data_IF_474537112714
#
_entry.id   IF_474537112714
#
_cell.length_a   1.000
_cell.length_b   1.000
_cell.length_c   1.000
_cell.angle_alpha   90.00
_cell.angle_beta   90.00
_cell.angle_gamma   90.00
#
_symmetry.space_group_name_H-M   'P 1'
#
loop_
_entity.id
_entity.type
_entity.pdbx_description
1 polymer ?
#
# COMPACT_ATOMS: atom_id res chain seq x y z
N UNK A 1 -60.61 -0.39 -36.38
CA UNK A 1 -59.68 0.44 -35.15
C UNK A 1 -58.63 -0.28 -35.45
N UNK A 2 -57.40 0.43 -34.89
CA UNK A 2 -55.85 0.90 -35.33
C UNK A 2 -54.96 -0.43 -34.35
N UNK A 3 -54.73 -1.29 -35.31
CA UNK A 3 -53.12 -1.77 -34.87
C UNK A 3 -51.91 -0.58 -35.10
N UNK A 4 -51.70 -0.54 -33.48
CA UNK A 4 -50.48 -0.23 -33.17
C UNK A 4 -49.02 -1.17 -33.60
N UNK A 5 -48.57 -0.42 -34.14
CA UNK A 5 -46.88 -0.36 -34.57
C UNK A 5 -46.46 0.01 -33.60
N UNK A 6 -46.19 -1.40 -32.45
CA UNK A 6 -45.19 -0.83 -31.29
C UNK A 6 -43.28 -1.28 -32.39
N UNK A 7 -43.45 0.12 -32.91
CA UNK A 7 -42.06 0.57 -33.25
C UNK A 7 -40.93 0.43 -32.08
N UNK A 8 -39.80 -0.43 -31.47
CA UNK A 8 -38.66 -0.34 -30.77
C UNK A 8 -37.90 0.90 -31.74
N UNK A 9 -37.61 1.65 -31.10
CA UNK A 9 -36.97 2.96 -31.16
C UNK A 9 -35.00 2.01 -31.37
N UNK A 10 -34.34 2.45 -32.36
CA UNK A 10 -33.22 2.65 -32.14
C UNK A 10 -32.44 2.73 -30.77
N UNK A 11 -31.56 2.88 -30.62
CA UNK A 11 -30.62 2.73 -29.47
C UNK A 11 -29.64 4.42 -29.64
N UNK A 12 -29.90 4.93 -28.69
CA UNK A 12 -29.58 6.40 -28.79
C UNK A 12 -28.28 6.28 -28.76
N UNK A 13 -28.05 7.51 -29.35
CA UNK A 13 -26.01 7.71 -30.15
C UNK A 13 -25.34 7.84 -28.85
N UNK A 14 -24.18 6.80 -28.84
CA UNK A 14 -23.49 6.45 -27.42
C UNK A 14 -22.34 8.13 -27.26
N UNK A 15 -22.54 8.26 -26.36
CA UNK A 15 -21.68 9.49 -25.97
C UNK A 15 -20.32 9.24 -25.30
N UNK A 16 -19.52 9.28 -26.77
CA UNK A 16 -17.69 9.06 -26.82
C UNK A 16 -17.20 10.26 -25.81
N UNK A 17 -16.23 10.28 -24.70
CA UNK A 17 -15.68 11.49 -24.42
C UNK A 17 -14.17 10.94 -24.95
N UNK A 18 -13.41 11.90 -25.42
CA UNK A 18 -12.05 11.92 -25.24
C UNK A 18 -11.19 11.79 -24.48
N UNK A 19 -9.92 10.91 -23.95
CA UNK A 19 -9.18 11.30 -23.21
C UNK A 19 -7.93 11.60 -23.32
N UNK A 20 -7.11 12.45 -22.45
CA UNK A 20 -5.74 13.03 -22.77
C UNK A 20 -4.77 12.35 -23.82
N UNK A 21 -5.16 10.98 -23.98
CA UNK A 21 -4.18 10.56 -24.65
C UNK A 21 -4.76 10.06 -25.83
N UNK A 22 -4.75 10.88 -26.74
CA UNK A 22 -4.79 10.91 -28.16
C UNK A 22 -3.82 11.18 -28.86
N UNK A 23 -3.20 10.24 -29.90
CA UNK A 23 -2.59 10.44 -30.75
C UNK A 23 -3.16 10.92 -32.36
N UNK A 24 -2.90 12.10 -32.99
CA UNK A 24 -3.26 12.10 -34.41
C UNK A 24 -2.85 11.13 -35.39
N UNK A 25 -1.73 10.34 -35.11
CA UNK A 25 -1.39 8.97 -36.27
C UNK A 25 -1.80 7.87 -35.51
N UNK A 26 -2.29 7.65 -34.40
CA UNK A 26 -2.84 6.44 -33.49
C UNK A 26 -3.55 5.54 -34.67
N UNK A 27 -3.49 4.48 -34.62
CA UNK A 27 -4.06 3.90 -35.71
C UNK A 27 -5.05 2.32 -35.21
N UNK A 28 -5.57 2.70 -34.15
CA UNK A 28 -6.89 2.23 -33.17
C UNK A 28 -6.93 3.08 -31.92
N UNK A 29 -8.47 2.75 -31.56
CA UNK A 29 -9.41 3.87 -30.71
C UNK A 29 -9.20 2.56 -29.63
N UNK A 30 -9.09 2.25 -28.16
CA UNK A 30 -9.79 1.52 -27.13
C UNK A 30 -10.74 2.31 -26.40
N UNK A 31 -12.30 2.07 -26.55
CA UNK A 31 -13.29 2.23 -25.94
C UNK A 31 -13.46 1.34 -24.54
N UNK A 32 -13.94 2.28 -23.53
CA UNK A 32 -14.07 2.02 -21.92
C UNK A 32 -15.42 2.08 -21.43
N UNK A 33 -16.25 1.32 -21.39
CA UNK A 33 -18.06 1.72 -20.81
C UNK A 33 -17.88 2.23 -19.16
N UNK A 34 -18.60 3.49 -19.48
CA UNK A 34 -18.23 4.36 -18.09
C UNK A 34 -19.61 4.46 -17.15
N UNK A 35 -20.28 3.72 -18.48
CA UNK A 35 -21.80 4.09 -18.00
C UNK A 35 -22.93 3.43 -18.76
N UNK A 36 -24.38 3.43 -18.87
CA UNK A 36 -25.50 2.98 -20.07
C UNK A 36 -24.90 4.17 -20.93
N UNK A 37 -24.76 4.07 -22.20
CA UNK A 37 -24.23 4.56 -23.54
C UNK A 37 -23.28 5.67 -23.01
N UNK A 38 -22.65 5.39 -22.15
CA UNK A 38 -21.40 6.17 -22.46
C UNK A 38 -20.06 5.56 -22.11
N UNK A 39 -18.87 6.12 -23.38
CA UNK A 39 -17.77 5.37 -23.22
C UNK A 39 -16.45 6.52 -23.13
N UNK A 40 -15.40 6.04 -22.63
CA UNK A 40 -14.41 7.08 -22.23
C UNK A 40 -13.08 6.36 -23.69
N UNK A 41 -12.71 7.43 -24.45
CA UNK A 41 -11.98 6.66 -25.82
C UNK A 41 -10.66 7.45 -25.80
N UNK A 42 -9.60 6.26 -25.82
CA UNK A 42 -7.70 6.33 -25.85
C UNK A 42 -7.52 6.21 -27.69
N UNK A 43 -7.21 7.25 -27.83
CA UNK A 43 -6.75 6.64 -29.74
C UNK A 43 -4.82 6.91 -29.39
N UNK A 44 -4.64 5.25 -29.68
CA UNK A 44 -3.53 4.82 -29.57
C UNK A 44 -2.21 4.14 -30.88
N UNK A 45 -1.50 3.74 -30.96
CA UNK A 45 -0.32 2.68 -31.78
C UNK A 45 -0.95 1.12 -31.18
N UNK A 46 -1.12 0.66 -32.42
CA UNK A 46 -1.42 -0.57 -32.29
C UNK A 46 -0.10 -1.37 -31.87
N UNK A 47 0.72 -1.16 -32.55
CA UNK A 47 2.20 -1.30 -32.69
C UNK A 47 2.57 -1.21 -30.97
N UNK A 48 2.45 -0.19 -30.39
CA UNK A 48 3.36 -0.42 -29.16
C UNK A 48 2.03 -0.99 -28.02
N UNK A 49 0.92 -1.69 -28.89
CA UNK A 49 0.56 -2.29 -27.43
C UNK A 49 0.62 -3.87 -27.59
N UNK A 50 0.97 -4.24 -28.95
CA UNK A 50 1.47 -5.68 -29.49
C UNK A 50 3.03 -6.00 -28.87
N UNK A 51 3.83 -4.93 -29.12
CA UNK A 51 5.10 -5.01 -28.39
C UNK A 51 5.15 -5.74 -27.07
N UNK A 52 4.14 -4.64 -26.57
CA UNK A 52 4.56 -4.79 -24.95
C UNK A 52 3.79 -5.97 -24.12
N UNK A 53 2.94 -6.45 -25.17
CA UNK A 53 1.39 -6.90 -24.67
C UNK A 53 1.13 -8.09 -25.89
N UNK A 54 1.05 -9.58 -25.10
CA UNK A 54 0.73 -11.19 -25.65
C UNK A 54 -0.30 -10.76 -26.09
N UNK A 55 -1.01 -10.57 -25.12
CA UNK A 55 -2.55 -10.28 -24.92
C UNK A 55 -3.30 -9.41 -25.87
N UNK A 56 -2.57 -8.27 -26.28
CA UNK A 56 -3.19 -7.09 -26.93
C UNK A 56 -2.64 -7.77 -28.53
N UNK A 57 -1.49 -8.55 -28.77
CA UNK A 57 -1.31 -9.06 -29.78
C UNK A 57 -2.16 -10.35 -30.39
N UNK A 58 -2.59 -11.22 -29.82
CA UNK A 58 -3.67 -12.16 -29.91
C UNK A 58 -4.89 -11.23 -29.94
N UNK A 59 -5.98 -10.09 -29.48
CA UNK A 59 -6.88 -9.59 -29.15
C UNK A 59 -6.67 -8.84 -30.85
N UNK A 60 -5.44 -7.97 -30.73
CA UNK A 60 -5.64 -7.67 -32.22
C UNK A 60 -5.40 -8.28 -33.63
N UNK A 61 -5.13 -10.08 -33.50
CA UNK A 61 -4.79 -10.85 -34.89
C UNK A 61 -6.10 -11.17 -34.97
N UNK A 62 -7.00 -10.84 -34.14
CA UNK A 62 -8.51 -11.57 -34.72
C UNK A 62 -9.25 -11.15 -35.54
N UNK A 63 -9.36 -11.52 -36.88
CA UNK A 63 -10.37 -10.95 -37.85
C UNK A 63 -11.18 -10.41 -37.45
N UNK A 64 -11.64 -8.87 -37.86
CA UNK A 64 -12.93 -8.06 -37.28
C UNK A 64 -13.64 -8.15 -38.98
N UNK A 65 -15.26 -8.42 -38.71
CA UNK A 65 -15.90 -8.67 -39.17
C UNK A 65 -15.71 -7.37 -40.78
N UNK A 66 -15.59 -7.62 -42.12
CA UNK A 66 -15.96 -6.47 -43.04
C UNK A 66 -16.95 -5.41 -43.11
N UNK A 67 -17.56 -5.60 -41.95
CA UNK A 67 -18.52 -3.93 -42.04
C UNK A 67 -18.42 -3.74 -39.94
N UNK A 68 -17.04 -3.86 -39.94
CA UNK A 68 -16.59 -2.92 -38.38
C UNK A 68 -17.08 -1.91 -38.55
N UNK A 69 -17.99 -1.33 -37.67
CA UNK A 69 -18.36 0.17 -37.25
C UNK A 69 -16.58 0.86 -36.99
N UNK A 70 -16.25 1.66 -37.67
CA UNK A 70 -15.72 2.56 -37.23
C UNK A 70 -15.43 4.01 -36.21
N UNK A 71 -15.00 4.17 -35.32
CA UNK A 71 -14.96 5.40 -34.74
C UNK A 71 -13.86 6.34 -35.08
N UNK A 72 -14.44 7.70 -35.48
CA UNK A 72 -13.94 8.26 -36.07
C UNK A 72 -13.05 7.86 -37.64
N UNK A 73 -13.34 7.18 -38.25
CA UNK A 73 -11.98 6.16 -39.17
C UNK A 73 -11.50 5.28 -39.00
N UNK A 74 -11.36 5.44 -37.70
CA UNK A 74 -10.34 4.35 -36.73
C UNK A 74 -10.97 2.73 -36.39
N UNK A 75 -10.43 1.89 -36.80
CA UNK A 75 -10.73 0.69 -35.98
C UNK A 75 -10.37 0.59 -34.28
N UNK A 76 -11.98 0.25 -33.69
CA UNK A 76 -11.67 0.58 -32.32
C UNK A 76 -12.13 -0.89 -31.85
N UNK A 77 -11.56 -1.45 -30.45
CA UNK A 77 -11.51 -2.05 -29.28
C UNK A 77 -12.25 -1.78 -28.09
N UNK A 78 -13.63 -2.23 -27.42
CA UNK A 78 -14.03 -2.47 -26.42
C UNK A 78 -13.41 -3.18 -25.46
N UNK A 79 -12.74 -2.41 -24.51
CA UNK A 79 -12.49 -3.22 -23.31
C UNK A 79 -13.17 -2.76 -21.90
N UNK A 80 -13.31 -3.29 -20.52
CA UNK A 80 -14.11 -3.31 -19.39
C UNK A 80 -12.95 -3.43 -18.55
N UNK A 81 -12.14 -2.60 -18.71
CA UNK A 81 -11.10 -1.67 -17.72
C UNK A 81 -11.86 -0.63 -16.98
N UNK A 82 -11.00 -0.59 -16.18
CA UNK A 82 -10.91 1.00 -14.97
C UNK A 82 -10.49 2.13 -16.07
N UNK A 83 -11.20 2.83 -16.26
CA UNK A 83 -10.68 3.75 -17.52
C UNK A 83 -9.50 4.65 -17.11
N UNK A 84 -9.49 4.83 -15.39
CA UNK A 84 -8.07 5.61 -15.18
C UNK A 84 -6.88 4.18 -15.03
N UNK A 85 -7.23 3.65 -14.93
CA UNK A 85 -6.21 2.53 -14.98
C UNK A 85 -5.35 2.31 -16.16
N UNK A 86 -6.79 2.31 -16.76
CA UNK A 86 -5.86 2.36 -18.61
C UNK A 86 -5.75 3.21 -18.56
N UNK A 87 -5.33 4.49 -18.69
CA UNK A 87 -5.01 5.99 -18.47
C UNK A 87 -3.44 6.00 -18.18
N UNK A 88 -3.33 4.99 -16.52
CA UNK A 88 -2.07 5.01 -16.22
C UNK A 88 -1.07 4.27 -17.03
N UNK A 89 -1.61 2.77 -17.31
CA UNK A 89 -1.16 1.87 -18.17
C UNK A 89 -0.41 2.46 -19.32
N UNK A 90 -1.69 3.07 -20.68
CA UNK A 90 -1.11 3.96 -21.43
C UNK A 90 0.18 4.59 -21.10
N UNK A 91 -0.02 5.86 -20.16
CA UNK A 91 0.84 6.91 -19.90
C UNK A 91 2.14 5.91 -19.35
N UNK A 92 2.40 4.66 -18.68
CA UNK A 92 3.61 4.16 -18.48
C UNK A 92 4.16 3.46 -19.92
N UNK A 93 3.43 3.51 -21.02
CA UNK A 93 4.12 2.58 -21.95
C UNK A 93 4.35 3.73 -23.14
N UNK A 94 4.10 4.67 -23.31
CA UNK A 94 4.19 5.89 -24.14
C UNK A 94 5.43 6.86 -23.13
N UNK A 95 5.16 7.33 -22.30
CA UNK A 95 6.19 8.31 -21.37
C UNK A 95 7.17 7.35 -20.45
N UNK A 96 6.55 6.83 -19.61
CA UNK A 96 7.76 5.30 -18.67
C UNK A 96 6.86 5.70 -17.35
N UNK A 97 7.38 4.77 -16.74
CA UNK A 97 6.57 4.57 -15.69
C UNK A 97 8.13 5.33 -14.08
N UNK A 98 7.80 7.18 -14.18
CA UNK A 98 9.19 7.62 -13.28
C UNK A 98 8.86 7.66 -12.01
N UNK A 99 9.38 6.98 -10.78
CA UNK A 99 9.73 7.59 -9.57
C UNK A 99 10.40 8.25 -8.87
N UNK A 100 10.65 9.82 -9.38
CA UNK A 100 12.43 10.33 -8.86
C UNK A 100 11.98 10.39 -7.75
N UNK A 101 10.77 10.64 -6.90
CA UNK A 101 11.23 10.54 -5.61
C UNK A 101 10.03 9.74 -5.25
N UNK A 102 10.33 8.78 -3.54
CA UNK A 102 9.37 8.24 -3.25
C UNK A 102 8.01 9.48 -2.33
N UNK A 103 6.73 8.97 -3.23
CA UNK A 103 5.50 9.96 -2.95
C UNK A 103 4.17 8.82 -2.55
N UNK A 104 3.40 8.84 -1.67
CA UNK A 104 2.16 8.46 -1.43
C UNK A 104 1.58 8.40 -2.65
N UNK A 105 1.24 9.63 -3.35
CA UNK A 105 0.37 9.83 -4.84
C UNK A 105 0.53 8.57 -5.75
N UNK A 106 2.16 8.10 -5.67
CA UNK A 106 2.80 7.16 -6.75
C UNK A 106 1.64 5.78 -7.16
N UNK A 107 1.00 5.46 -5.32
CA UNK A 107 0.50 4.04 -5.47
C UNK A 107 -0.65 4.13 -6.65
N UNK A 108 -1.61 5.44 -6.54
CA UNK A 108 -2.62 5.37 -7.48
C UNK A 108 -2.02 4.90 -8.88
N UNK A 109 -1.09 5.24 -9.30
CA UNK A 109 -0.35 5.03 -10.84
C UNK A 109 0.20 3.76 -11.01
N UNK A 110 0.92 3.02 -9.32
CA UNK A 110 1.23 2.11 -9.62
C UNK A 110 0.58 0.65 -9.13
N UNK A 111 -1.02 0.93 -8.65
CA UNK A 111 -1.81 0.18 -8.33
C UNK A 111 -2.76 -0.36 -9.77
N UNK A 112 -2.97 0.95 -10.27
CA UNK A 112 -3.35 1.04 -12.15
C UNK A 112 -2.75 -0.18 -12.53
N UNK A 113 -1.20 0.74 -12.77
CA UNK A 113 -0.43 -0.15 -13.68
C UNK A 113 -0.03 -1.86 -13.35
N UNK A 114 -0.11 -2.08 -12.17
CA UNK A 114 0.33 -2.84 -11.32
C UNK A 114 -1.24 -4.02 -11.85
N UNK A 115 -2.27 -4.20 -11.96
CA UNK A 115 -3.61 -4.17 -12.45
C UNK A 115 -3.67 -5.05 -13.75
N UNK A 116 -3.50 -3.99 -14.75
CA UNK A 116 -3.21 -4.36 -15.94
C UNK A 116 -2.34 -4.85 -16.35
N UNK A 117 -1.04 -4.10 -15.99
CA UNK A 117 0.34 -5.56 -16.47
C UNK A 117 0.20 -6.79 -15.87
N UNK A 118 -0.62 -6.62 -14.98
CA UNK A 118 -0.71 -8.43 -14.79
C UNK A 118 -1.65 -8.90 -15.75
N UNK A 119 -3.06 -8.11 -16.07
CA UNK A 119 -4.09 -8.67 -16.79
C UNK A 119 -3.60 -9.06 -18.44
N UNK A 120 -2.95 -7.90 -18.75
CA UNK A 120 -2.00 -7.80 -20.27
C UNK A 120 -0.84 -8.44 -20.13
N UNK A 121 -0.41 -9.04 -19.14
CA UNK A 121 1.36 -10.06 -19.23
C UNK A 121 2.63 -9.23 -19.58
N UNK A 122 1.99 -7.32 -19.50
CA UNK A 122 3.18 -6.58 -20.11
C UNK A 122 4.67 -6.95 -18.44
N UNK A 123 5.29 -8.15 -18.49
CA UNK A 123 6.13 -8.44 -17.40
C UNK A 123 6.84 -7.14 -16.62
N UNK A 124 7.60 -6.28 -17.82
CA UNK A 124 8.62 -5.58 -17.37
C UNK A 124 7.94 -4.18 -16.62
N UNK A 125 6.71 -3.62 -16.38
CA UNK A 125 5.86 -2.83 -15.63
C UNK A 125 5.90 -3.25 -14.46
N UNK A 126 4.96 -4.87 -14.43
CA UNK A 126 4.54 -5.56 -13.60
C UNK A 126 5.78 -5.17 -12.28
N UNK A 127 7.22 -6.13 -12.91
CA UNK A 127 8.08 -6.22 -12.22
C UNK A 127 8.51 -4.61 -11.58
N UNK A 128 8.66 -3.49 -12.18
CA UNK A 128 8.94 -2.50 -11.49
C UNK A 128 7.58 -2.02 -10.82
N UNK A 129 6.69 -1.87 -10.67
CA UNK A 129 5.42 -1.53 -9.70
C UNK A 129 6.02 -2.70 -8.77
N UNK A 130 5.94 -3.65 -8.56
CA UNK A 130 6.49 -4.77 -7.67
C UNK A 130 7.96 -4.40 -6.67
N UNK A 131 8.81 -4.11 -7.60
CA UNK A 131 10.03 -3.83 -7.11
C UNK A 131 9.53 -2.33 -6.43
N UNK A 132 9.04 -1.48 -6.52
CA UNK A 132 8.59 -0.08 -5.62
C UNK A 132 8.02 -0.65 -4.73
N UNK A 133 6.89 -1.01 -4.24
CA UNK A 133 6.01 -2.05 -4.06
C UNK A 133 6.67 -2.27 -2.48
N UNK A 134 7.85 -3.41 -2.66
CA UNK A 134 8.29 -3.84 -2.01
C UNK A 134 9.22 -3.19 -1.24
N UNK A 135 9.85 -1.95 -1.60
CA UNK A 135 10.39 -0.58 -1.25
C UNK A 135 9.42 -0.43 -0.18
N UNK A 136 8.49 -0.04 -0.14
CA UNK A 136 7.35 0.40 0.72
C UNK A 136 6.40 -0.46 1.71
N UNK A 137 6.92 -1.48 1.32
CA UNK A 137 6.46 -2.71 2.11
C UNK A 137 7.17 -4.12 1.99
N UNK A 138 8.24 -3.85 2.65
CA UNK A 138 9.43 -4.86 2.57
C UNK A 138 9.40 -6.64 3.46
N UNK A 139 9.61 -7.44 2.82
CA UNK A 139 9.87 -8.35 3.57
C UNK A 139 10.98 -8.68 4.56
N UNK A 140 11.46 -7.55 5.04
CA UNK A 140 12.94 -7.92 5.93
C UNK A 140 13.06 -7.08 6.73
N UNK A 141 13.43 -7.32 8.00
CA UNK A 141 13.34 -6.66 8.77
C UNK A 141 14.45 -4.94 9.00
N UNK A 142 15.21 -5.27 8.21
CA UNK A 142 16.60 -4.64 7.71
C UNK A 142 15.72 -3.17 6.91
N UNK A 143 14.82 -3.65 5.96
CA UNK A 143 14.63 -3.21 5.11
C UNK A 143 13.64 -2.00 5.43
N UNK A 144 12.56 -2.84 6.44
CA UNK A 144 11.63 -2.06 7.38
C UNK A 144 12.36 -1.14 8.13
N UNK A 145 13.44 -1.38 8.96
CA UNK A 145 14.34 -0.40 9.84
C UNK A 145 14.78 0.62 8.76
N UNK A 146 15.17 0.60 7.22
CA UNK A 146 15.64 1.56 6.46
C UNK A 146 14.17 2.26 6.25
N UNK A 147 13.18 1.70 5.87
CA UNK A 147 12.02 2.67 5.37
C UNK A 147 11.26 3.58 6.75
N UNK A 148 11.46 2.81 7.84
CA UNK A 148 11.25 3.92 8.96
C UNK A 148 11.91 4.74 9.25
N UNK A 149 13.32 4.93 8.74
CA UNK A 149 14.22 5.88 9.31
C UNK A 149 14.14 7.10 8.08
N UNK A 150 13.75 6.34 6.57
CA UNK A 150 13.46 7.28 5.72
C UNK A 150 11.87 8.20 5.98
N UNK A 151 11.20 7.76 6.93
CA UNK A 151 9.99 8.36 7.11
C UNK A 151 10.23 9.47 8.32
N UNK A 152 10.87 9.37 8.49
CA UNK A 152 11.25 10.46 10.10
C UNK A 152 12.61 11.84 8.90
N UNK A 153 11.43 12.88 9.28
CA UNK A 153 12.22 14.29 9.23
C UNK A 153 13.30 14.92 9.90
N UNK A 154 14.10 15.66 9.25
CA UNK A 154 15.49 16.07 9.70
C UNK A 154 14.70 17.24 11.34
N UNK A 155 13.27 16.83 11.78
CA UNK A 155 12.92 17.58 13.15
C UNK A 155 12.63 16.91 13.88
N UNK A 156 12.37 15.46 13.47
CA UNK A 156 12.03 14.03 14.25
C UNK A 156 10.68 13.74 13.81
N UNK A 157 10.24 14.50 13.03
CA UNK A 157 8.63 13.83 13.23
C UNK A 157 8.38 13.03 11.79
N UNK A 158 7.82 11.85 12.42
CA UNK A 158 7.19 10.78 11.69
C UNK A 158 5.97 11.28 10.56
N UNK A 159 6.37 10.44 9.39
CA UNK A 159 5.27 10.71 8.55
C UNK A 159 5.10 9.85 7.28
N UNK A 160 5.23 8.46 7.61
CA UNK A 160 5.57 7.83 6.75
C UNK A 160 3.95 7.76 5.33
N UNK A 161 3.59 8.09 5.72
CA UNK A 161 2.51 9.05 4.53
C UNK A 161 2.40 9.58 3.53
N UNK A 162 4.07 10.36 3.89
CA UNK A 162 4.72 11.24 3.07
C UNK A 162 4.89 10.45 1.53
N UNK A 163 5.70 9.26 2.03
CA UNK A 163 6.58 8.44 0.99
C UNK A 163 6.06 7.39 0.81
N UNK A 164 4.68 6.53 1.40
CA UNK A 164 4.35 5.43 0.90
C UNK A 164 2.59 5.23 1.76
N UNK A 165 1.74 4.81 0.43
CA UNK A 165 0.43 4.82 0.59
C UNK A 165 -0.03 4.07 2.60
N UNK A 166 -1.51 4.47 2.72
CA UNK A 166 -1.81 3.98 3.16
C UNK A 166 -2.00 2.31 3.26
N UNK A 167 -1.76 1.62 4.44
CA UNK A 167 -1.72 0.17 4.64
C UNK A 167 -3.09 -0.65 4.06
N UNK A 168 -4.22 -0.02 4.29
CA UNK A 168 -5.35 -0.50 3.80
C UNK A 168 -5.22 -0.67 2.54
N UNK A 169 -5.12 0.15 1.56
CA UNK A 169 -5.17 0.38 -0.20
C UNK A 169 -4.15 -0.63 -0.47
N UNK A 170 -2.95 -0.82 0.36
CA UNK A 170 -2.18 -2.17 0.04
C UNK A 170 -2.70 -3.30 0.41
N UNK A 171 -3.41 -3.55 1.21
CA UNK A 171 -4.08 -4.78 1.93
C UNK A 171 -5.12 -5.72 0.74
N UNK A 172 -5.70 -4.03 0.07
CA UNK A 172 -6.91 -4.53 -0.89
C UNK A 172 -6.16 -4.85 -2.02
N UNK A 173 -5.05 -4.34 -2.20
CA UNK A 173 -4.43 -4.48 -3.68
C UNK A 173 -3.89 -5.52 -3.72
N UNK A 174 -2.97 -6.10 -2.87
CA UNK A 174 -2.48 -7.52 -2.73
C UNK A 174 -3.51 -8.25 -2.66
N UNK A 175 -4.74 -8.54 -1.34
CA UNK A 175 -6.00 -9.65 -1.95
C UNK A 175 -6.09 -9.81 -2.85
N UNK A 176 -6.69 -8.51 -3.93
CA UNK A 176 -7.05 -8.41 -5.15
C UNK A 176 -6.08 -9.00 -6.08
N UNK A 177 -4.69 -8.66 -6.12
CA UNK A 177 -3.81 -9.28 -6.89
C UNK A 177 -3.00 -10.61 -6.32
N UNK A 178 -3.30 -11.13 -5.51
CA UNK A 178 -2.61 -12.47 -4.69
C UNK A 178 -1.39 -12.24 -4.21
N UNK A 179 -1.02 -10.81 -4.01
CA UNK A 179 0.65 -10.24 -3.33
C UNK A 179 0.36 -10.63 -2.20
N UNK A 180 0.89 -12.19 -1.85
CA UNK A 180 1.08 -12.34 -0.27
C UNK A 180 2.01 -12.26 0.44
N UNK A 181 3.42 -11.50 -0.32
CA UNK A 181 4.72 -11.27 0.39
C UNK A 181 4.24 -10.08 0.97
N UNK A 182 3.21 -9.13 0.45
CA UNK A 182 3.30 -7.42 0.67
C UNK A 182 2.49 -7.54 2.23
N UNK A 183 1.81 -8.66 2.11
CA UNK A 183 0.73 -8.97 3.47
C UNK A 183 0.87 -8.93 4.98
N UNK A 184 1.90 -9.50 5.20
CA UNK A 184 2.98 -9.08 6.47
C UNK A 184 3.26 -7.56 6.63
N UNK A 185 4.06 -7.27 5.77
CA UNK A 185 4.01 -5.73 6.51
C UNK A 185 3.26 -4.57 6.40
N UNK A 186 2.30 -4.63 5.36
CA UNK A 186 0.72 -4.11 5.27
C UNK A 186 0.13 -4.26 6.76
N UNK A 187 -0.15 -5.44 7.46
CA UNK A 187 -1.02 -5.25 8.49
C UNK A 187 -0.35 -5.24 9.36
N UNK A 188 1.14 -5.46 9.71
CA UNK A 188 1.61 -4.90 10.92
C UNK A 188 2.05 -3.50 10.73
N UNK A 189 2.38 -2.98 9.53
CA UNK A 189 1.76 -1.51 9.88
C UNK A 189 0.71 -0.64 10.12
N UNK A 190 -0.83 -1.38 9.73
CA UNK A 190 -1.91 -1.10 9.96
C UNK A 190 -2.18 -1.38 11.44
N UNK A 191 -1.40 -2.19 12.26
CA UNK A 191 -1.92 -2.85 13.82
C UNK A 191 -1.15 -2.02 14.42
N UNK A 192 -0.06 -0.84 14.38
CA UNK A 192 0.44 0.73 14.85
C UNK A 192 -0.43 2.04 14.83
N UNK A 193 -1.45 1.41 14.51
CA UNK A 193 -2.67 2.53 14.64
C UNK A 193 -3.71 2.17 15.74
N UNK A 194 -4.31 2.89 16.31
CA UNK A 194 -5.20 3.14 17.03
C UNK A 194 -6.23 1.98 16.60
N UNK A 195 -7.20 1.66 17.29
CA UNK A 195 -8.39 0.66 16.50
C UNK A 195 -9.36 1.27 16.08
N UNK A 196 -9.74 2.70 16.72
CA UNK A 196 -10.67 3.68 15.85
C UNK A 196 -9.97 4.22 14.64
N UNK A 197 -8.85 4.65 14.33
CA UNK A 197 -8.48 4.65 13.17
C UNK A 197 -8.03 3.45 11.97
N UNK A 198 -8.13 2.70 12.29
CA UNK A 198 -8.27 1.23 11.58
C UNK A 198 -10.07 0.97 11.02
N UNK A 199 -10.75 1.44 12.01
CA UNK A 199 -12.10 1.04 11.39
C UNK A 199 -12.71 2.45 10.44
N UNK A 200 -11.84 3.72 10.74
CA UNK A 200 -12.00 4.83 9.91
C UNK A 200 -12.27 4.61 7.97
N UNK A 201 -10.99 3.83 8.11
CA UNK A 201 -10.44 3.47 7.18
C UNK A 201 -9.93 4.78 6.69
N UNK A 202 -8.94 4.60 4.98
CA UNK A 202 -8.16 5.23 4.54
C UNK A 202 -9.23 6.15 3.27
N UNK A 203 -8.79 7.41 2.81
CA UNK A 203 -8.91 7.98 2.04
C UNK A 203 -8.57 7.43 0.78
N UNK A 204 -9.10 6.71 -0.39
CA UNK A 204 -8.83 6.47 -1.25
C UNK A 204 -7.56 7.57 -1.75
N UNK A 205 -7.02 6.60 -2.85
CA UNK A 205 -5.71 7.55 -3.48
C UNK A 205 -6.75 8.42 -4.79
N UNK A 206 -6.25 9.42 -4.30
CA UNK A 206 -6.47 10.51 -5.52
C UNK A 206 -6.67 9.93 -6.74
N UNK A 207 -7.49 9.61 -7.12
CA UNK A 207 -8.06 9.44 -8.61
C UNK A 207 -7.60 10.43 -9.53
N UNK A 208 -6.69 9.87 -10.18
CA UNK A 208 -6.78 11.05 -11.62
C UNK A 208 -7.95 11.69 -12.01
N UNK A 209 -9.20 12.36 -11.90
CA UNK A 209 -9.83 12.85 -13.08
C UNK A 209 -9.04 13.06 -14.20
N UNK A 210 -9.07 12.17 -15.22
CA UNK A 210 -9.34 11.94 -16.10
C UNK A 210 -9.99 13.62 -16.58
N UNK A 211 -8.91 14.37 -17.28
CA UNK A 211 -9.38 15.37 -17.87
C UNK A 211 -10.48 15.47 -18.53
N UNK A 212 -11.58 14.83 -18.91
CA UNK A 212 -12.65 14.61 -19.92
C UNK A 212 -12.87 16.13 -20.05
N UNK A 213 -12.76 16.09 -21.40
CA UNK A 213 -12.64 17.69 -21.79
C UNK A 213 -14.29 18.09 -21.65
N UNK A 214 -14.24 19.34 -20.54
CA UNK A 214 -15.22 19.76 -19.95
C UNK A 214 -16.45 19.21 -18.89
N UNK A 215 -15.40 18.42 -17.95
CA UNK A 215 -16.56 18.39 -17.05
C UNK A 215 -15.93 18.76 -15.64
N UNK A 216 -16.73 19.90 -14.85
CA UNK A 216 -16.26 20.39 -13.50
C UNK A 216 -16.90 18.96 -12.35
N UNK A 217 -15.52 19.05 -11.41
CA UNK A 217 -15.36 17.91 -10.29
C UNK A 217 -16.68 17.73 -9.42
N UNK A 218 -17.45 16.71 -9.37
CA UNK A 218 -18.68 16.64 -8.14
C UNK A 218 -17.49 17.09 -6.66
N UNK A 219 -18.18 18.08 -6.01
CA UNK A 219 -17.76 18.26 -4.60
C UNK A 219 -18.20 17.18 -3.84
N UNK A 220 -18.54 15.22 -4.29
CA UNK A 220 -19.18 14.33 -3.48
C UNK A 220 -17.84 13.99 -2.53
N UNK A 221 -18.13 14.56 -1.14
CA UNK A 221 -16.84 13.76 -0.14
C UNK A 221 -16.86 11.81 -0.79
N UNK A 222 -15.60 12.04 -1.31
CA UNK A 222 -14.97 10.24 -1.59
C UNK A 222 -15.27 9.28 -0.69
N UNK A 223 -15.86 8.40 -0.36
CA UNK A 223 -16.00 7.20 0.30
C UNK A 223 -14.45 6.63 1.27
N UNK A 224 -14.33 6.70 1.91
CA UNK A 224 -13.00 6.04 2.57
C UNK A 224 -13.20 4.67 2.46
N UNK A 225 -11.82 4.11 2.02
CA UNK A 225 -12.08 2.59 1.75
C UNK A 225 -11.80 1.95 3.16
N UNK A 226 -11.96 0.84 3.28
CA UNK A 226 -12.45 0.41 4.74
C UNK A 226 -11.66 -1.34 4.54
N UNK A 227 -11.63 -2.31 5.53
CA UNK A 227 -11.45 -3.48 5.99
C UNK A 227 -12.42 -4.26 5.76
N UNK A 228 -12.64 -5.44 5.06
CA UNK A 228 -13.55 -6.16 5.59
C UNK A 228 -13.90 -6.60 7.23
N UNK A 229 -14.76 -6.73 7.58
CA UNK A 229 -15.14 -7.47 9.13
C UNK A 229 -13.93 -8.53 9.52
N UNK A 230 -13.77 -9.31 8.60
CA UNK A 230 -12.52 -10.50 8.97
C UNK A 230 -10.98 -9.52 9.02
N UNK A 231 -11.04 -9.02 8.12
CA UNK A 231 -9.63 -8.39 8.02
C UNK A 231 -9.30 -7.37 9.19
N UNK A 232 -10.44 -6.19 9.42
CA UNK A 232 -10.35 -5.20 10.83
C UNK A 232 -10.26 -6.65 11.73
N UNK A 233 -10.73 -7.48 11.57
CA UNK A 233 -10.34 -8.60 13.52
C UNK A 233 -9.31 -9.09 13.53
N UNK A 234 -9.01 -9.40 12.33
CA UNK A 234 -7.35 -10.05 11.88
C UNK A 234 -6.20 -9.21 12.35
N UNK A 235 -6.30 -7.80 12.23
CA UNK A 235 -5.73 -7.04 12.26
C UNK A 235 -5.47 -6.41 13.84
N UNK A 236 -6.93 -6.66 14.40
CA UNK A 236 -6.90 -6.51 15.65
C UNK A 236 -6.22 -7.74 16.42
N UNK A 237 -6.34 -9.00 16.44
CA UNK A 237 -5.73 -9.78 16.71
C UNK A 237 -4.25 -9.89 16.73
N UNK A 238 -3.92 -9.50 15.22
CA UNK A 238 -2.07 -9.02 15.32
C UNK A 238 -1.61 -8.03 15.87
N UNK A 239 -2.15 -7.18 16.42
CA UNK A 239 -2.07 -6.53 17.32
C UNK A 239 -1.88 -6.86 18.58
N UNK A 240 -3.07 -7.24 18.90
CA UNK A 240 -2.64 -7.92 20.38
C UNK A 240 -1.92 -8.43 20.51
N UNK A 241 -1.41 -10.01 19.85
CA UNK A 241 -0.14 -10.43 19.81
C UNK A 241 0.84 -9.75 19.52
N UNK A 242 0.97 -8.60 19.09
CA UNK A 242 2.38 -7.87 19.19
C UNK A 242 2.39 -7.45 20.82
N UNK A 243 1.28 -6.72 21.12
CA UNK A 243 1.37 -5.78 22.62
C UNK A 243 1.46 -7.22 23.57
N UNK A 244 0.89 -8.33 23.36
CA UNK A 244 1.44 -9.23 24.62
C UNK A 244 3.06 -10.02 24.22
N UNK A 245 3.41 -9.91 23.03
CA UNK A 245 5.25 -10.36 22.75
C UNK A 245 5.86 -8.89 23.67
N UNK A 246 5.28 -7.85 23.56
CA UNK A 246 6.02 -6.90 24.67
C UNK A 246 5.82 -6.84 25.38
N UNK A 247 4.97 -7.05 26.07
CA UNK A 247 4.75 -7.21 27.52
C UNK A 247 5.29 -8.63 27.97
N UNK A 248 5.17 -9.53 27.59
CA UNK A 248 6.05 -10.67 27.81
C UNK A 248 7.76 -10.47 27.72
N UNK A 249 8.05 -9.55 26.41
CA UNK A 249 9.70 -9.08 26.92
C UNK A 249 9.40 -8.19 28.33
N UNK A 250 8.70 -7.03 29.03
CA UNK A 250 9.02 -6.33 29.90
C UNK A 250 9.23 -7.18 30.72
N UNK A 251 8.35 -8.30 31.19
CA UNK A 251 8.53 -9.20 32.19
C UNK A 251 9.94 -9.95 32.30
N UNK A 252 10.22 -10.68 30.90
CA UNK A 252 11.26 -11.24 31.36
C UNK A 252 12.64 -10.71 31.22
N UNK A 253 12.50 -9.50 30.65
CA UNK A 253 13.91 -8.59 30.24
C UNK A 253 13.93 -7.70 30.95
N UNK A 254 13.38 -6.94 31.69
CA UNK A 254 13.12 -6.24 32.31
C UNK A 254 12.68 -5.98 33.79
N UNK A 255 12.11 -7.08 34.21
CA UNK A 255 11.52 -7.00 35.73
C UNK A 255 12.23 -8.39 36.27
N UNK A 256 12.75 -9.32 35.64
CA UNK A 256 13.18 -10.72 36.31
C UNK A 256 14.11 -10.78 35.58
N UNK A 257 15.41 -9.86 34.73
CA UNK A 257 16.23 -10.28 34.44
C UNK A 257 17.56 -9.93 36.05
N UNK A 258 17.98 -11.15 36.23
CA UNK A 258 19.62 -10.60 37.08
C UNK A 258 20.35 -9.36 36.55
N UNK A 259 20.52 -8.60 37.05
CA UNK A 259 21.31 -7.54 36.97
C UNK A 259 22.67 -7.57 38.08
N UNK A 260 23.38 -7.70 37.49
CA UNK A 260 24.95 -6.67 38.37
C UNK A 260 24.60 -6.05 39.19
N UNK A 261 25.61 -5.86 40.55
CA UNK A 261 25.54 -4.64 41.95
C UNK A 261 25.05 -3.26 41.06
N UNK A 262 24.01 -2.50 41.59
CA UNK A 262 23.82 -1.47 41.32
C UNK A 262 23.66 -0.98 40.25
N UNK A 263 23.28 -1.78 39.27
CA UNK A 263 22.78 -1.99 37.64
C UNK A 263 21.21 -2.05 38.01
N UNK A 264 20.07 -1.04 37.15
CA UNK A 264 18.80 -0.83 37.50
C UNK A 264 18.17 -0.64 35.85
N UNK A 265 17.34 -1.46 35.64
CA UNK A 265 16.55 -1.14 33.73
C UNK A 265 15.07 -0.86 34.40
N UNK A 266 14.66 -0.02 35.73
CA UNK A 266 13.46 1.16 35.82
C UNK A 266 13.60 1.39 35.14
N UNK A 267 14.32 2.68 34.75
CA UNK A 267 13.82 3.17 33.47
C UNK A 267 14.02 3.31 32.23
N UNK A 268 13.81 2.32 31.76
CA UNK A 268 13.70 1.68 30.51
C UNK A 268 12.45 0.70 30.58
N UNK A 269 12.03 0.31 31.39
CA UNK A 269 11.06 -0.16 31.92
C UNK A 269 9.93 0.64 31.77
N UNK A 270 10.01 1.82 32.83
CA UNK A 270 8.93 2.74 32.73
C UNK A 270 8.79 3.47 31.46
N UNK A 271 9.85 4.07 30.77
CA UNK A 271 9.87 4.41 29.35
C UNK A 271 8.87 3.52 27.84
N UNK A 272 9.09 2.43 28.39
CA UNK A 272 8.77 1.18 27.50
C UNK A 272 7.33 1.17 27.96
N UNK A 273 6.34 1.03 28.76
CA UNK A 273 5.27 1.02 29.58
C UNK A 273 4.50 2.16 29.23
N UNK A 274 5.39 3.26 28.86
CA UNK A 274 4.45 4.61 28.72
C UNK A 274 4.29 4.89 27.03
N UNK A 275 5.46 3.89 26.45
CA UNK A 275 5.24 4.03 25.05
C UNK A 275 4.21 3.39 24.18
N UNK A 276 3.69 2.01 25.20
CA UNK A 276 2.82 1.33 24.78
C UNK A 276 1.55 1.68 24.81
N UNK A 277 1.15 3.11 25.69
CA UNK A 277 -0.05 3.77 25.69
C UNK A 277 -0.59 4.49 24.54
N UNK A 278 0.17 4.50 23.90
CA UNK A 278 -0.11 5.36 22.70
C UNK A 278 0.17 6.49 22.69
N UNK A 279 1.23 6.70 23.14
CA UNK A 279 2.09 8.47 22.67
C UNK A 279 2.28 8.36 21.66
N UNK A 280 3.09 7.56 20.98
CA UNK A 280 3.47 7.16 19.42
C UNK A 280 2.62 7.35 18.23
N UNK A 281 2.17 8.64 17.67
CA UNK A 281 1.24 8.45 16.25
C UNK A 281 1.96 7.50 15.35
N UNK A 282 1.12 6.58 14.85
CA UNK A 282 1.22 5.66 14.14
C UNK A 282 2.33 4.41 14.81
N UNK A 283 2.28 4.73 15.62
CA UNK A 283 3.61 3.91 16.23
C UNK A 283 3.07 2.84 17.33
N UNK A 284 1.87 3.01 17.42
CA UNK A 284 0.98 2.56 19.00
C UNK A 284 1.07 1.31 19.31
N UNK A 285 1.75 1.05 20.45
CA UNK A 285 2.01 -0.43 21.09
C UNK A 285 2.83 -0.97 19.83
N UNK A 286 3.86 -0.04 19.08
CA UNK A 286 4.71 -1.16 18.27
C UNK A 286 5.98 -1.73 18.42
N UNK A 287 6.00 -3.07 18.52
CA UNK A 287 6.63 -3.98 19.49
C UNK A 287 8.54 -3.57 19.00
N UNK A 288 8.81 -3.36 17.49
CA UNK A 288 9.89 -2.93 16.28
C UNK A 288 10.56 -1.72 17.44
N UNK A 289 9.93 -1.02 17.26
CA UNK A 289 9.93 0.96 17.77
C UNK A 289 10.39 0.60 18.96
N UNK A 290 9.29 0.25 19.77
CA UNK A 290 9.64 0.26 21.24
C UNK A 290 10.85 -0.13 21.75
N UNK A 291 11.06 -1.64 21.25
CA UNK A 291 12.49 -2.12 21.28
C UNK A 291 13.75 -1.32 20.86
N UNK A 292 13.57 -0.72 19.83
CA UNK A 292 14.37 0.36 19.36
C UNK A 292 14.96 1.72 20.48
N UNK A 293 13.72 1.91 20.60
CA UNK A 293 13.59 3.07 21.87
C UNK A 293 14.38 2.47 23.13
N UNK A 294 14.08 1.46 23.08
CA UNK A 294 14.83 0.65 24.63
C UNK A 294 16.23 0.82 24.29
N UNK A 295 16.46 0.18 23.32
CA UNK A 295 17.98 0.43 23.00
C UNK A 295 18.82 1.54 23.26
N UNK A 296 18.47 2.97 22.20
CA UNK A 296 18.61 4.14 22.54
C UNK A 296 18.38 5.02 23.47
N UNK A 297 17.95 4.45 24.91
CA UNK A 297 18.33 4.36 26.26
C UNK A 297 19.19 3.87 26.39
N UNK A 298 19.68 3.14 26.33
CA UNK A 298 21.46 2.68 26.87
C UNK A 298 22.35 3.97 26.85
N UNK A 299 22.43 4.70 25.59
CA UNK A 299 23.19 6.21 25.42
C UNK A 299 22.56 6.97 26.39
N UNK A 300 21.40 7.18 26.87
CA UNK A 300 20.90 8.78 27.24
C UNK A 300 20.85 9.11 28.84
N UNK A 301 21.18 10.15 28.52
CA UNK A 301 21.87 10.84 30.05
C UNK A 301 21.33 11.51 30.25
N UNK A 302 19.64 12.23 30.12
CA UNK A 302 18.89 12.99 30.60
C UNK A 302 17.93 12.58 31.42
N UNK A 303 18.07 11.56 31.58
CA UNK A 303 16.91 10.85 33.01
C UNK A 303 16.82 11.44 34.14
N UNK A 304 16.09 12.08 35.42
CA UNK A 304 16.27 12.65 36.21
C UNK A 304 15.45 11.69 37.17
N UNK A 305 16.55 11.91 38.35
CA UNK A 305 16.05 11.17 39.83
C UNK A 305 15.00 12.19 40.58
N UNK A 306 14.57 13.30 39.67
CA UNK A 306 14.16 14.17 40.72
C UNK A 306 14.63 15.29 41.13
N UNK A 307 16.29 15.41 41.14
CA UNK A 307 17.50 16.51 41.49
C UNK A 307 18.34 16.52 40.61
N UNK A 308 19.24 15.72 39.70
CA UNK A 308 19.41 16.00 39.09
C UNK A 308 19.43 15.06 37.45
N UNK A 309 19.69 15.64 36.20
CA UNK A 309 19.80 15.04 34.95
C UNK A 309 20.86 13.54 35.10
N UNK A 310 20.50 12.67 34.89
CA UNK A 310 21.39 11.41 35.12
C UNK A 310 21.73 10.42 34.13
N UNK A 311 22.42 9.93 33.94
CA UNK A 311 22.36 8.60 32.80
C UNK A 311 21.81 7.28 33.29
N UNK A 312 21.34 6.10 32.49
CA UNK A 312 21.11 4.69 33.26
C UNK A 312 22.25 4.42 34.20
N UNK A 313 22.07 3.58 35.87
CA UNK A 313 22.55 3.10 36.23
C UNK A 313 22.99 2.05 35.92
N UNK A 314 23.82 1.31 34.65
CA UNK A 314 23.95 0.06 33.95
C UNK A 314 25.42 0.05 33.83
N UNK A 315 26.09 -0.82 34.26
CA UNK A 315 27.35 -1.27 33.52
C UNK A 315 27.68 -1.91 32.53
N UNK A 316 28.67 -1.49 31.54
CA UNK A 316 29.15 -1.97 30.29
C UNK A 316 28.47 -3.33 29.71
N UNK A 317 28.60 -4.57 30.45
CA UNK A 317 28.29 -5.62 30.53
C UNK A 317 26.62 -5.62 30.29
N UNK A 318 25.83 -5.31 31.48
CA UNK A 318 24.91 -5.18 31.54
C UNK A 318 24.49 -4.32 30.27
N UNK A 319 24.87 -3.42 29.76
CA UNK A 319 23.81 -2.82 28.62
C UNK A 319 24.23 -3.63 27.01
N UNK A 320 25.46 -4.32 27.31
CA UNK A 320 25.97 -4.81 25.70
C UNK A 320 24.90 -6.44 26.04
N UNK A 321 24.63 -6.87 26.96
CA UNK A 321 23.83 -8.19 27.00
C UNK A 321 22.26 -7.64 26.77
N UNK A 322 21.98 -6.45 27.48
CA UNK A 322 19.94 -5.94 27.34
C UNK A 322 20.66 -5.57 25.17
N UNK A 323 21.36 -4.99 25.05
CA UNK A 323 21.48 -4.81 23.44
C UNK A 323 21.36 -6.01 22.71
N UNK A 324 22.38 -6.99 23.35
CA UNK A 324 21.53 -8.70 22.49
C UNK A 324 20.55 -9.34 22.61
N UNK A 325 19.80 -8.89 23.63
CA UNK A 325 18.54 -9.24 24.08
C UNK A 325 17.61 -8.58 22.91
N UNK A 326 17.55 -7.37 23.10
CA UNK A 326 16.76 -6.20 22.46
C UNK A 326 16.89 -6.85 20.77
N UNK A 327 18.01 -7.35 20.73
CA UNK A 327 18.41 -7.29 18.68
C UNK A 327 17.65 -8.75 18.70
N UNK A 328 17.56 -9.53 19.41
CA UNK A 328 17.11 -11.12 19.20
C UNK A 328 15.45 -10.37 19.13
N UNK A 329 14.70 -9.98 20.10
CA UNK A 329 13.46 -9.96 20.09
C UNK A 329 13.23 -9.10 19.13
N UNK A 330 13.98 -8.13 18.00
CA UNK A 330 13.46 -7.78 17.11
C UNK A 330 12.95 -8.77 15.95
N UNK A 331 14.29 -9.61 15.83
CA UNK A 331 14.26 -11.02 14.93
C UNK A 331 12.93 -11.76 15.11
N UNK A 332 12.84 -11.81 16.10
CA UNK A 332 11.53 -12.59 16.66
C UNK A 332 10.61 -12.25 16.47
N UNK A 333 9.73 -10.74 16.79
CA UNK A 333 8.97 -10.02 16.20
C UNK A 333 8.69 -10.40 14.94
N UNK A 334 9.64 -9.97 13.80
CA UNK A 334 9.49 -9.59 12.15
C UNK A 334 9.60 -11.42 11.99
N UNK A 335 9.99 -12.49 12.51
CA UNK A 335 9.75 -13.60 12.12
C UNK A 335 8.08 -13.99 12.74
N UNK A 336 7.48 -13.53 13.64
CA UNK A 336 6.22 -13.80 13.98
C UNK A 336 5.30 -12.94 13.79
N UNK A 337 5.45 -11.79 12.66
CA UNK A 337 4.33 -11.03 12.14
C UNK A 337 3.72 -12.41 11.51
N UNK A 338 3.80 -12.74 9.98
CA UNK A 338 3.05 -13.71 9.51
C UNK A 338 2.03 -14.18 10.08
N UNK A 339 2.21 -14.76 11.72
CA UNK A 339 1.69 -16.30 12.28
C UNK A 339 0.33 -15.03 13.08
N UNK A 340 1.18 -14.10 13.59
CA UNK A 340 -0.02 -12.43 14.10
C UNK A 340 -1.17 -12.67 13.43
N UNK A 341 -0.72 -12.19 12.24
CA UNK A 341 -1.97 -11.66 11.03
C UNK A 341 -2.24 -13.26 10.67
N UNK A 342 -2.46 -14.39 10.97
CA UNK A 342 -2.68 -15.57 10.50
C UNK A 342 -2.59 -15.88 9.30
N UNK A 343 -1.40 -15.21 8.45
CA UNK A 343 -0.92 -15.58 7.05
C UNK A 343 -0.25 -16.73 6.83
N UNK A 344 0.22 -17.33 7.74
CA UNK A 344 0.85 -18.80 7.44
C UNK A 344 -0.40 -19.82 6.91
N UNK A 345 -0.12 -19.99 5.77
CA UNK A 345 -1.05 -20.61 5.37
C UNK A 345 -0.80 -22.27 5.45
N UNK A 346 -2.12 -23.04 5.78
CA UNK A 346 -2.19 -24.31 5.73
C UNK A 346 -1.28 -25.20 5.15
N UNK A 347 -0.26 -25.04 4.43
CA UNK A 347 0.29 -25.13 3.69
C UNK A 347 1.37 -26.42 4.04
N UNK A 348 1.69 -27.43 4.88
CA UNK A 348 2.26 -28.43 5.59
C UNK A 348 1.07 -29.09 6.93
N UNK A 349 0.44 -30.25 5.85
CA UNK A 349 -0.25 -31.52 6.04
C UNK A 349 0.35 -32.39 4.81
#
# INVERSE_FOLDING_TARGET
MTESQNQASAPTQAAIVRANIWFDDGNIILIVPVGPGNYTAFKVHRGQLERHSEVFQSLFSVPQPIASELIEGCPFVELHDCPSDLFYLLSALYDGLYFKKAHANDFTAISAVLRLSTKYFIDHLRRRCMHRLNMDWPSSLKAWDAREKDAVDAQGRYSPRDACAHPILVIHLALELGLESLLPAAFYDLSRYGPSKIYLGAAPSPGTHLHLSQAKPPSVATPLVRLSAAHFCQTLLGREMAQAHLAAFIEHELTDRPAARDCSFYFIRLNILRAVGGIACGRDGDPLYTLLQALEMLSRTDFTDGVQQCGLKMCHVCKADFAGAVGRAREEVWGMIPGWFGLVGAGGA
#
